data_IF_116318000612
#
_entry.id   IF_116318000612
#
_cell.length_a   1.000
_cell.length_b   1.000
_cell.length_c   1.000
_cell.angle_alpha   90.00
_cell.angle_beta   90.00
_cell.angle_gamma   90.00
#
_symmetry.space_group_name_H-M   'P 1'
#
loop_
_entity.id
_entity.type
_entity.pdbx_description
1 polymer ?
#
# COMPACT_ATOMS: atom_id res chain seq x y z
N UNK A 1 58.34 -20.56 -22.25
CA UNK A 1 56.82 -20.13 -22.88
C UNK A 1 57.30 -18.77 -22.92
N UNK A 2 56.30 -17.75 -23.77
CA UNK A 2 56.69 -16.50 -24.43
C UNK A 2 56.81 -15.71 -24.41
N UNK A 3 58.21 -14.46 -24.44
CA UNK A 3 58.41 -13.63 -23.87
C UNK A 3 57.01 -11.91 -24.00
N UNK A 4 55.84 -12.68 -25.22
CA UNK A 4 54.91 -11.78 -25.54
C UNK A 4 53.92 -11.73 -24.27
N UNK A 5 53.77 -12.38 -23.25
CA UNK A 5 52.71 -12.26 -22.09
C UNK A 5 52.80 -11.22 -21.31
N UNK A 6 53.98 -10.85 -20.95
CA UNK A 6 54.76 -10.12 -20.18
C UNK A 6 54.69 -8.49 -20.17
N UNK A 7 54.49 -8.63 -21.96
CA UNK A 7 54.15 -7.09 -22.32
C UNK A 7 52.93 -6.26 -22.04
N UNK A 8 51.81 -7.19 -22.33
CA UNK A 8 50.28 -7.28 -22.46
C UNK A 8 50.07 -6.87 -20.92
N UNK A 9 50.70 -7.25 -20.26
CA UNK A 9 50.00 -7.06 -18.70
C UNK A 9 50.79 -5.65 -18.16
N UNK A 10 51.40 -4.82 -19.26
CA UNK A 10 52.22 -3.53 -18.67
C UNK A 10 51.10 -2.15 -19.46
N UNK A 11 50.54 -2.72 -20.63
CA UNK A 11 49.72 -1.62 -21.07
C UNK A 11 48.27 -1.36 -20.15
N UNK A 12 48.27 0.14 -19.85
CA UNK A 12 47.40 0.23 -19.15
C UNK A 12 46.35 -0.29 -19.31
N UNK A 13 45.39 -0.44 -18.07
CA UNK A 13 44.02 -1.19 -17.96
C UNK A 13 43.29 0.09 -17.19
N UNK A 14 43.48 1.05 -17.64
CA UNK A 14 42.37 2.11 -17.25
C UNK A 14 40.95 2.04 -18.03
N UNK A 15 39.90 2.27 -17.35
CA UNK A 15 38.62 2.27 -17.64
C UNK A 15 38.40 3.56 -18.43
N UNK A 16 38.01 3.17 -19.94
CA UNK A 16 37.75 4.85 -20.39
C UNK A 16 36.23 5.23 -20.00
N UNK A 17 36.20 6.13 -19.05
CA UNK A 17 35.55 7.37 -19.04
C UNK A 17 34.88 7.77 -19.68
N UNK A 18 33.75 7.64 -20.73
CA UNK A 18 33.16 8.85 -21.66
C UNK A 18 32.25 9.64 -20.80
N UNK A 19 32.75 10.95 -20.66
CA UNK A 19 31.82 12.50 -20.56
C UNK A 19 30.62 11.70 -21.11
N UNK A 20 29.47 11.52 -20.35
CA UNK A 20 28.14 11.10 -20.09
C UNK A 20 27.37 12.43 -20.86
N UNK A 21 26.58 12.48 -21.80
CA UNK A 21 26.17 13.33 -22.74
C UNK A 21 25.06 13.70 -21.22
N UNK A 22 24.75 15.42 -21.39
CA UNK A 22 24.22 16.31 -20.30
C UNK A 22 22.51 15.45 -19.93
N UNK A 23 22.42 15.29 -21.09
CA UNK A 23 20.92 14.46 -21.64
C UNK A 23 20.69 13.09 -20.76
N UNK A 24 21.51 12.54 -21.02
CA UNK A 24 21.16 11.41 -20.26
C UNK A 24 21.62 10.92 -18.74
N UNK A 25 22.07 11.82 -18.55
CA UNK A 25 22.22 12.06 -17.18
C UNK A 25 20.72 13.18 -16.33
N UNK A 26 20.46 13.67 -17.08
CA UNK A 26 18.76 14.07 -16.42
C UNK A 26 17.99 13.18 -16.87
N UNK A 27 17.52 12.09 -17.72
CA UNK A 27 16.55 11.33 -17.71
C UNK A 27 16.69 10.53 -16.73
N UNK A 28 17.86 9.57 -16.24
CA UNK A 28 18.29 9.28 -15.09
C UNK A 28 17.72 9.81 -13.60
N UNK A 29 18.14 10.73 -13.38
CA UNK A 29 18.11 11.62 -12.58
C UNK A 29 16.52 11.76 -12.43
N UNK A 30 15.28 11.98 -13.49
CA UNK A 30 13.99 12.09 -13.07
C UNK A 30 13.65 10.79 -12.83
N UNK A 31 14.09 9.80 -13.32
CA UNK A 31 13.40 8.50 -12.78
C UNK A 31 13.87 8.11 -11.75
N UNK A 32 15.09 7.95 -11.22
CA UNK A 32 15.53 8.05 -9.75
C UNK A 32 14.19 8.77 -8.64
N UNK A 33 14.13 10.13 -8.96
CA UNK A 33 13.33 11.01 -8.47
C UNK A 33 11.68 10.42 -8.25
N UNK A 34 11.12 10.27 -9.39
CA UNK A 34 9.80 9.86 -9.70
C UNK A 34 9.77 8.28 -8.47
N UNK A 35 10.38 7.17 -8.82
CA UNK A 35 11.04 6.18 -8.09
C UNK A 35 10.84 6.09 -6.55
N UNK A 36 11.26 7.32 -6.02
CA UNK A 36 11.60 8.09 -4.65
C UNK A 36 9.90 8.18 -4.15
N UNK A 37 9.94 9.02 -5.05
CA UNK A 37 8.32 9.97 -4.40
C UNK A 37 7.29 8.60 -4.57
N UNK A 38 7.20 7.98 -5.36
CA UNK A 38 6.42 6.77 -5.25
C UNK A 38 6.35 5.51 -4.11
N UNK A 39 7.51 5.43 -4.03
CA UNK A 39 8.11 4.84 -2.39
C UNK A 39 7.34 5.32 -1.37
N UNK A 40 7.61 6.92 -0.93
CA UNK A 40 7.48 7.85 -0.11
C UNK A 40 5.84 7.40 0.38
N UNK A 41 5.45 7.83 -0.90
CA UNK A 41 3.59 7.59 -1.01
C UNK A 41 3.38 5.85 -0.58
N UNK A 42 3.82 5.10 -1.32
CA UNK A 42 3.67 4.01 -0.57
C UNK A 42 3.87 3.85 1.31
N UNK A 43 4.50 4.05 1.95
CA UNK A 43 5.10 3.86 3.11
C UNK A 43 4.05 5.05 4.05
N UNK A 44 3.77 6.18 3.56
CA UNK A 44 2.97 7.13 4.08
C UNK A 44 1.52 6.35 4.19
N UNK A 45 0.77 5.17 2.61
CA UNK A 45 -0.21 4.49 2.99
C UNK A 45 -0.32 3.70 3.65
N UNK A 46 0.51 2.88 4.14
CA UNK A 46 0.81 1.60 5.02
C UNK A 46 0.31 2.55 6.73
N UNK A 47 0.75 3.69 7.19
CA UNK A 47 0.28 4.21 8.52
C UNK A 47 -1.03 4.66 8.74
N UNK A 48 -1.87 4.69 7.59
CA UNK A 48 -2.93 5.34 7.97
C UNK A 48 -4.09 4.12 7.62
N UNK A 49 -3.40 3.15 7.73
CA UNK A 49 -4.95 1.64 7.50
C UNK A 49 -5.26 0.99 8.52
N UNK A 50 -4.74 1.34 9.38
CA UNK A 50 -5.13 0.84 11.15
C UNK A 50 -6.40 1.56 11.45
N UNK A 51 -7.36 1.11 11.59
CA UNK A 51 -8.58 1.91 12.08
C UNK A 51 -8.17 0.29 13.63
N UNK A 52 -8.14 1.27 14.87
CA UNK A 52 -8.53 0.65 15.77
C UNK A 52 -7.15 0.00 16.96
N UNK A 53 -5.82 0.21 17.41
CA UNK A 53 -5.59 0.31 18.56
C UNK A 53 -5.78 1.21 19.07
N UNK A 54 -7.08 1.31 20.35
CA UNK A 54 -7.47 1.96 21.60
C UNK A 54 -7.14 0.99 22.74
N UNK A 55 -5.64 1.51 22.90
CA UNK A 55 -5.48 1.14 24.30
C UNK A 55 -4.19 1.61 24.63
N UNK A 56 -4.32 2.85 25.80
CA UNK A 56 -3.23 3.71 26.36
C UNK A 56 -2.00 3.44 26.85
N UNK A 57 -0.96 4.00 27.01
CA UNK A 57 0.45 4.03 27.29
C UNK A 57 1.01 2.98 28.39
N UNK A 58 1.03 2.01 27.85
CA UNK A 58 1.42 0.80 29.09
C UNK A 58 2.61 0.30 28.62
N UNK A 59 3.80 1.00 29.07
CA UNK A 59 5.08 0.52 28.90
C UNK A 59 5.37 -0.98 29.76
N UNK A 60 5.59 -1.47 29.21
CA UNK A 60 7.16 -2.62 29.56
C UNK A 60 7.12 -3.62 28.76
N UNK A 61 8.23 -4.17 28.47
CA UNK A 61 9.04 -4.52 27.36
C UNK A 61 8.80 -6.60 27.59
N UNK A 62 7.54 -6.66 27.64
CA UNK A 62 7.32 -8.04 27.75
C UNK A 62 6.13 -8.47 25.96
N UNK A 63 6.64 -9.36 25.50
CA UNK A 63 5.71 -9.19 24.11
C UNK A 63 4.52 -10.34 24.80
N UNK A 64 3.14 -9.65 25.25
CA UNK A 64 2.13 -9.92 25.38
C UNK A 64 2.00 -11.17 24.79
N UNK A 65 1.86 -12.50 25.38
CA UNK A 65 1.84 -13.68 24.65
C UNK A 65 -0.08 -13.79 23.91
N UNK A 66 -0.06 -13.93 22.72
CA UNK A 66 -1.74 -13.88 22.32
C UNK A 66 -2.49 -15.16 23.13
N UNK A 67 -3.66 -14.90 23.48
CA UNK A 67 -4.76 -15.82 23.95
C UNK A 67 -5.29 -16.92 23.06
N UNK A 68 -4.96 -17.84 23.18
CA UNK A 68 -5.80 -19.04 22.49
C UNK A 68 -6.79 -18.54 21.35
N UNK A 69 -7.26 -17.95 22.02
CA UNK A 69 -9.01 -17.46 21.31
C UNK A 69 -8.56 -15.98 20.24
N UNK A 70 -7.23 -15.20 20.48
CA UNK A 70 -6.83 -14.20 19.67
C UNK A 70 -6.17 -14.38 18.58
N UNK A 71 -5.31 -15.74 18.75
CA UNK A 71 -4.70 -16.57 17.78
C UNK A 71 -5.35 -17.18 16.74
N UNK A 72 -6.39 -17.90 17.20
CA UNK A 72 -7.38 -18.60 15.95
C UNK A 72 -8.25 -17.62 15.28
N UNK A 73 -8.79 -16.30 15.87
CA UNK A 73 -9.59 -14.75 15.53
C UNK A 73 -8.32 -14.57 14.21
N UNK A 74 -6.93 -14.42 14.65
CA UNK A 74 -5.94 -14.00 13.74
C UNK A 74 -6.25 -14.69 12.33
N UNK A 75 -5.80 -16.12 12.56
CA UNK A 75 -5.90 -17.13 11.80
C UNK A 75 -6.96 -17.18 11.01
N UNK A 76 -8.53 -16.79 11.58
CA UNK A 76 -9.92 -16.41 10.36
C UNK A 76 -9.61 -15.17 9.78
N UNK A 77 -9.45 -14.01 10.22
CA UNK A 77 -9.16 -13.15 9.92
C UNK A 77 -8.33 -12.71 8.57
N UNK A 78 -6.86 -13.73 8.97
CA UNK A 78 -5.69 -13.99 7.33
C UNK A 78 -6.31 -14.73 6.69
N UNK A 79 -7.07 -15.56 6.57
CA UNK A 79 -8.19 -16.19 5.47
C UNK A 79 -9.04 -15.66 5.08
N UNK A 80 -9.97 -14.62 5.51
CA UNK A 80 -11.16 -13.84 5.07
C UNK A 80 -10.55 -12.10 4.48
N UNK A 81 -9.13 -11.99 5.02
CA UNK A 81 -8.33 -10.86 4.41
C UNK A 81 -8.38 -11.07 3.09
N UNK A 82 -7.76 -12.44 1.98
CA UNK A 82 -7.53 -12.37 0.67
C UNK A 82 -9.21 -12.09 -0.18
N UNK A 83 -9.97 -12.50 0.79
CA UNK A 83 -11.35 -12.53 0.16
C UNK A 83 -11.90 -10.59 0.33
N UNK A 84 -11.55 -10.25 1.03
CA UNK A 84 -12.04 -8.37 1.28
C UNK A 84 -10.95 -7.90 0.42
N UNK A 85 -9.99 -8.13 0.78
CA UNK A 85 -8.47 -7.50 -0.20
C UNK A 85 -9.71 -7.10 -1.95
N UNK A 86 -9.78 -8.31 -1.67
CA UNK A 86 -10.34 -8.90 -3.85
C UNK A 86 -11.85 -8.21 -3.75
N UNK A 87 -12.45 -7.65 -3.10
CA UNK A 87 -14.01 -7.50 -2.90
C UNK A 87 -13.49 -5.63 -3.17
N UNK A 88 -12.54 -5.27 -2.11
CA UNK A 88 -12.30 -3.66 -2.03
C UNK A 88 -11.29 -3.29 -3.06
N UNK A 89 -11.02 -4.43 -4.08
CA UNK A 89 -10.12 -3.84 -5.21
C UNK A 89 -10.81 -4.17 -6.56
N UNK A 90 -12.14 -4.93 -5.63
CA UNK A 90 -13.37 -4.91 -7.17
C UNK A 90 -13.67 -3.91 -7.91
N UNK A 91 -14.62 -2.45 -6.60
CA UNK A 91 -15.22 -1.91 -6.94
C UNK A 91 -13.90 -0.77 -6.33
N UNK A 92 -14.65 0.30 -7.62
CA UNK A 92 -13.59 1.63 -7.41
C UNK A 92 -14.62 2.70 -6.45
N UNK A 93 -14.13 4.19 -5.84
CA UNK A 93 -14.85 5.24 -4.92
C UNK A 93 -15.48 5.19 -5.37
N UNK A 94 -15.69 5.91 -6.72
CA UNK A 94 -16.87 6.34 -7.33
C UNK A 94 -18.30 5.18 -7.56
N UNK A 95 -17.71 3.98 -7.66
CA UNK A 95 -19.09 2.56 -7.95
C UNK A 95 -19.45 2.96 -6.32
N UNK A 96 -18.49 2.48 -5.29
CA UNK A 96 -19.16 2.73 -3.93
C UNK A 96 -20.01 3.58 -3.79
N UNK A 97 -20.22 4.78 -4.11
CA UNK A 97 -20.77 6.29 -3.66
C UNK A 97 -22.15 6.08 -4.65
N UNK A 98 -21.93 5.39 -5.58
CA UNK A 98 -22.75 5.32 -6.40
C UNK A 98 -23.84 4.17 -6.05
N UNK A 99 -23.12 2.91 -5.19
CA UNK A 99 -23.96 2.39 -4.91
C UNK A 99 -25.28 2.61 -3.64
N UNK A 100 -23.80 3.28 -3.05
CA UNK A 100 -24.30 3.55 -1.63
C UNK A 100 -25.46 4.55 -1.67
N UNK A 101 -25.12 5.65 -2.77
CA UNK A 101 -26.50 7.06 -3.20
C UNK A 101 -28.05 5.85 -3.76
N UNK A 102 -27.53 5.29 -4.78
CA UNK A 102 -28.80 4.19 -4.67
C UNK A 102 -29.51 3.02 -3.58
N UNK A 103 -28.53 2.92 -2.93
CA UNK A 103 -29.26 2.41 -1.17
C UNK A 103 -30.17 3.42 -1.05
N UNK A 104 -29.36 4.37 -0.40
CA UNK A 104 -30.04 5.96 0.48
C UNK A 104 -31.76 5.98 -1.06
N UNK A 105 -31.23 6.14 -2.24
CA UNK A 105 -32.74 6.75 -2.68
C UNK A 105 -33.84 5.11 -2.70
N UNK A 106 -33.18 4.20 -2.85
CA UNK A 106 -33.87 3.02 -2.17
C UNK A 106 -34.85 2.71 -0.95
N UNK A 107 -34.19 3.89 0.38
CA UNK A 107 -34.43 3.47 1.17
C UNK A 107 -36.13 4.26 1.30
N UNK A 108 -36.95 3.69 2.23
CA UNK A 108 -38.01 4.70 2.36
C UNK A 108 -37.87 5.67 3.54
N UNK A 109 -38.28 6.90 3.09
CA UNK A 109 -38.22 8.16 4.25
C UNK A 109 -39.29 7.33 5.59
N UNK A 110 -40.02 7.18 5.49
CA UNK A 110 -40.79 6.73 7.03
C UNK A 110 -40.55 5.16 7.26
N UNK A 111 -40.71 4.94 8.30
CA UNK A 111 -40.72 3.42 9.01
C UNK A 111 -41.70 2.78 9.44
N UNK A 112 -42.35 3.49 9.37
CA UNK A 112 -43.62 3.37 10.29
C UNK A 112 -44.94 3.19 9.22
N UNK A 113 -46.04 2.93 9.61
CA UNK A 113 -46.98 3.12 8.58
C UNK A 113 -48.18 4.18 8.94
N UNK A 114 -48.77 5.41 8.62
CA UNK A 114 -49.17 6.46 8.80
C UNK A 114 -50.57 6.00 9.31
N UNK A 115 -50.97 6.51 10.56
CA UNK A 115 -52.35 6.62 11.12
C UNK A 115 -53.56 6.90 10.62
N UNK A 116 -54.33 6.75 10.97
CA UNK A 116 -55.46 6.35 10.00
C UNK A 116 -56.27 7.79 10.23
N UNK A 117 -55.50 8.49 10.80
CA UNK A 117 -56.51 9.85 11.11
C UNK A 117 -55.19 10.96 11.12
N UNK A 118 -54.36 10.34 10.39
CA UNK A 118 -52.82 11.32 10.01
C UNK A 118 -53.69 12.45 9.07
N UNK A 119 -54.11 13.35 9.07
CA UNK A 119 -53.94 14.50 7.76
C UNK A 119 -52.61 15.62 8.03
N UNK A 120 -52.37 15.82 7.05
CA UNK A 120 -51.20 16.68 6.58
C UNK A 120 -51.05 17.94 7.55
#
# INVERSE_FOLDING_TARGET
MSSYDEVCKSVCKSKLKLKKDPLASKKKKKKNKEEKDLKEKLNQSADNTSPGQSTGPSSSSNPLQLTKAQIAFQKQQEKSEKERILQKASMTHKQRVEEFNRHLDNLTEHFDIPKVSWTK
#
